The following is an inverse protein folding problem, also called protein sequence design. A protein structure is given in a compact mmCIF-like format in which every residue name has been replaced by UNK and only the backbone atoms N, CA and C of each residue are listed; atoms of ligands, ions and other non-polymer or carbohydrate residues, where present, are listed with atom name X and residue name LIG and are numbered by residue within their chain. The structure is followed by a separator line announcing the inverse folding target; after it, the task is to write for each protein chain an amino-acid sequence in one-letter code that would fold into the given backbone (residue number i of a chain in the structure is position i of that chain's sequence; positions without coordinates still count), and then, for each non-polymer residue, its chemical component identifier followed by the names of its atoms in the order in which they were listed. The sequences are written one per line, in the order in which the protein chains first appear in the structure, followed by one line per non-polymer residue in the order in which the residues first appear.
data_IF_268828743174
#
_entry.id   IF_268828743174
#
_cell.length_a   1.000
_cell.length_b   1.000
_cell.length_c   1.000
_cell.angle_alpha   90.00
_cell.angle_beta   90.00
_cell.angle_gamma   90.00
#
_symmetry.space_group_name_H-M   'P 1'
#
loop_
_entity.id
_entity.type
_entity.pdbx_description
1 polymer ?
#
# COMPACT_ATOMS: atom_id res chain seq x y z
N UNK A 1 -7.63 13.58 -27.41
CA UNK A 1 -6.97 12.84 -26.62
C UNK A 1 -6.85 13.39 -25.04
N UNK A 2 -7.84 12.51 -23.93
CA UNK A 2 -7.72 13.42 -22.83
C UNK A 2 -6.52 13.24 -22.49
N UNK A 3 -5.36 13.82 -22.03
CA UNK A 3 -4.30 13.44 -21.14
C UNK A 3 -4.69 13.23 -19.38
N UNK A 4 -4.91 12.04 -19.54
CA UNK A 4 -5.56 11.60 -18.07
C UNK A 4 -4.32 11.85 -17.18
N UNK A 5 -4.61 12.59 -16.08
CA UNK A 5 -3.93 13.06 -14.97
C UNK A 5 -3.31 12.00 -14.32
N UNK A 6 -1.82 11.71 -13.88
CA UNK A 6 -1.24 10.55 -13.56
C UNK A 6 -2.36 10.40 -12.14
N UNK A 7 -2.80 8.92 -11.62
CA UNK A 7 -2.99 8.99 -10.27
C UNK A 7 -1.95 9.11 -9.41
N UNK A 8 -2.16 8.76 -8.44
CA UNK A 8 -0.86 8.88 -7.27
C UNK A 8 -1.75 7.89 -5.76
N UNK A 9 -0.63 6.86 -5.50
CA UNK A 9 -1.32 6.21 -4.52
C UNK A 9 -0.02 6.15 -3.65
N UNK A 10 -0.28 6.31 -2.22
CA UNK A 10 1.07 6.05 -0.98
C UNK A 10 0.05 4.65 -0.20
N UNK A 11 1.22 3.81 -0.05
CA UNK A 11 0.74 2.68 1.29
C UNK A 11 1.06 2.99 2.42
N UNK A 12 0.34 2.60 2.99
CA UNK A 12 1.12 2.97 4.73
C UNK A 12 0.59 1.72 5.55
N UNK A 13 1.74 1.52 6.71
CA UNK A 13 1.59 0.75 8.03
C UNK A 13 2.82 1.61 9.26
N UNK A 14 2.81 0.56 10.30
CA UNK A 14 3.12 1.00 10.98
C UNK A 14 4.67 1.87 10.90
N UNK A 15 5.63 0.58 10.09
CA UNK A 15 7.09 1.26 10.29
C UNK A 15 7.80 0.77 9.14
N UNK A 16 6.61 0.67 7.71
CA UNK A 16 6.97 0.80 6.53
C UNK A 16 8.21 -0.09 6.12
N UNK A 17 8.22 -1.47 6.67
CA UNK A 17 9.37 -2.65 6.61
C UNK A 17 8.54 -3.62 6.15
N UNK A 18 7.68 -3.92 6.58
CA UNK A 18 6.98 -5.46 6.35
C UNK A 18 5.51 -4.85 5.39
N UNK A 19 4.31 -4.46 5.63
CA UNK A 19 3.33 -4.57 4.83
C UNK A 19 2.97 -3.77 3.92
N UNK A 20 3.11 -2.39 3.75
CA UNK A 20 3.13 -1.29 3.18
C UNK A 20 4.39 -1.22 1.80
N UNK A 21 5.85 -2.09 1.76
CA UNK A 21 6.38 -2.01 0.88
C UNK A 21 6.34 -3.10 0.15
N UNK A 22 5.36 -4.48 0.70
CA UNK A 22 4.81 -5.33 -0.54
C UNK A 22 4.11 -4.63 -1.04
N UNK A 23 2.86 -3.97 -0.62
CA UNK A 23 1.69 -3.86 -1.16
C UNK A 23 2.30 -3.15 -2.16
N UNK A 24 3.27 -2.25 -1.94
CA UNK A 24 4.09 -0.76 -2.99
C UNK A 24 4.13 -2.00 -4.47
N UNK A 25 5.48 -2.97 -3.91
CA UNK A 25 6.10 -3.84 -4.78
C UNK A 25 4.84 -4.59 -5.75
N UNK A 26 3.96 -5.18 -4.99
CA UNK A 26 2.88 -5.56 -5.49
C UNK A 26 2.24 -4.77 -6.81
N UNK A 27 1.25 -3.50 -6.50
CA UNK A 27 0.87 -3.01 -7.09
C UNK A 27 1.85 -2.44 -8.47
N UNK A 28 3.07 -1.86 -8.21
CA UNK A 28 4.08 -1.72 -8.93
C UNK A 28 4.33 -2.98 -10.50
N UNK A 29 4.11 -3.77 -9.82
CA UNK A 29 4.47 -5.26 -10.90
C UNK A 29 3.02 -5.40 -11.41
N UNK A 30 1.95 -5.33 -10.55
CA UNK A 30 0.30 -4.61 -11.49
C UNK A 30 0.27 -3.74 -12.74
N UNK A 31 0.85 -2.64 -12.62
CA UNK A 31 0.42 -1.10 -13.10
C UNK A 31 1.39 -1.60 -14.71
N UNK A 32 2.66 -2.73 -14.24
CA UNK A 32 3.66 -2.44 -15.26
C UNK A 32 3.52 -3.23 -16.16
N UNK A 33 2.79 -4.77 -15.27
CA UNK A 33 2.47 -6.05 -16.79
C UNK A 33 1.30 -5.27 -17.46
N UNK A 34 0.64 -4.31 -17.07
CA UNK A 34 -0.39 -3.95 -17.69
C UNK A 34 0.03 -2.71 -18.24
N UNK A 35 1.09 -2.14 -18.48
CA UNK A 35 1.47 -1.44 -19.26
C UNK A 35 1.08 0.23 -19.16
N UNK A 36 0.37 0.36 -17.99
CA UNK A 36 0.05 1.62 -17.20
C UNK A 36 0.79 2.51 -16.39
N UNK A 37 2.04 1.84 -15.95
CA UNK A 37 3.17 2.03 -14.58
C UNK A 37 3.49 4.13 -15.40
N UNK A 38 3.37 4.40 -16.13
CA UNK A 38 3.69 5.86 -16.72
C UNK A 38 1.76 6.77 -16.29
N UNK A 39 0.83 5.97 -15.79
CA UNK A 39 -0.16 6.77 -15.39
C UNK A 39 0.06 6.68 -13.64
N UNK A 40 0.97 6.08 -13.24
CA UNK A 40 0.93 5.89 -11.41
C UNK A 40 2.07 6.76 -11.19
N UNK A 41 1.85 7.60 -10.17
CA UNK A 41 2.58 7.87 -9.13
C UNK A 41 2.49 6.87 -7.90
N UNK A 42 3.68 5.62 -7.69
CA UNK A 42 3.22 4.46 -6.58
C UNK A 42 4.40 4.73 -5.57
N UNK A 43 4.18 4.77 -4.04
CA UNK A 43 5.37 4.80 -3.01
C UNK A 43 4.62 4.18 -1.71
N UNK A 44 5.70 4.15 -0.62
CA UNK A 44 5.00 3.73 0.61
C UNK A 44 5.64 4.34 1.58
N UNK A 45 4.98 4.39 2.47
CA UNK A 45 5.82 5.25 4.17
C UNK A 45 5.17 4.15 5.72
N UNK A 46 5.64 4.87 6.25
CA UNK A 46 5.10 5.11 7.88
C UNK A 46 4.79 6.08 8.42
N UNK A 47 3.71 5.31 9.47
CA UNK A 47 2.98 6.43 10.07
C UNK A 47 4.14 6.77 11.46
N UNK A 48 4.85 5.81 11.63
CA UNK A 48 5.78 5.70 12.99
C UNK A 48 7.15 6.27 12.87
N UNK A 49 8.19 6.76 13.44
CA UNK A 49 9.66 7.07 13.19
C UNK A 49 10.44 5.78 13.16
N UNK A 50 9.87 4.78 13.67
CA UNK A 50 11.02 3.26 14.47
C UNK A 50 12.10 2.77 13.46
N UNK A 51 11.80 3.21 12.04
CA UNK A 51 12.58 2.33 10.74
C UNK A 51 12.91 2.88 10.19
N UNK A 52 12.89 4.10 9.76
CA UNK A 52 13.43 5.33 8.80
C UNK A 52 14.84 5.21 8.43
N UNK A 53 14.94 4.69 7.35
CA UNK A 53 16.70 4.34 6.94
C UNK A 53 16.51 2.51 6.35
N UNK A 54 15.78 2.34 6.74
CA UNK A 54 15.94 0.37 7.00
C UNK A 54 15.40 0.09 5.47
N UNK A 55 16.01 -1.28 5.30
CA UNK A 55 15.35 -2.16 4.06
C UNK A 55 14.01 -2.95 4.33
N UNK A 56 13.12 -2.83 3.93
CA UNK A 56 11.70 -4.06 3.89
C UNK A 56 12.39 -5.40 4.82
N UNK A 57 11.52 -5.66 5.42
CA UNK A 57 12.19 -7.25 6.44
C UNK A 57 12.36 -8.40 5.51
N UNK A 58 13.62 -8.70 5.61
CA UNK A 58 13.79 -9.73 5.01
C UNK A 58 12.94 -11.00 4.34
N UNK A 59 12.06 -11.47 6.17
CA UNK A 59 10.85 -11.81 5.42
C UNK A 59 10.43 -11.86 4.62
N UNK A 60 9.50 -10.74 4.35
CA UNK A 60 9.12 -10.00 3.22
C UNK A 60 9.54 -10.07 1.89
N UNK A 61 10.64 -9.57 1.54
CA UNK A 61 11.80 -10.03 1.03
C UNK A 61 11.95 -10.90 0.21
N UNK A 62 12.11 -11.92 0.95
CA UNK A 62 12.26 -13.42 0.76
C UNK A 62 10.70 -13.99 0.13
N UNK A 63 9.43 -13.78 0.71
CA UNK A 63 8.33 -13.91 -0.14
C UNK A 63 8.57 -13.57 -1.15
N UNK A 64 8.63 -11.98 -1.30
CA UNK A 64 8.23 -11.67 -2.89
C UNK A 64 9.34 -12.02 -4.00
N UNK A 65 10.43 -12.51 -3.05
CA UNK A 65 11.42 -12.97 -4.48
C UNK A 65 10.81 -14.51 -5.25
N UNK A 66 9.97 -15.29 -3.89
CA UNK A 66 9.76 -16.60 -4.35
C UNK A 66 8.29 -16.27 -5.14
N UNK A 67 7.75 -15.02 -5.02
CA UNK A 67 6.83 -14.84 -6.42
C UNK A 67 7.12 -14.06 -7.55
N UNK A 68 8.48 -13.48 -7.85
CA UNK A 68 9.36 -13.07 -8.71
C UNK A 68 9.12 -11.88 -8.66
N UNK A 69 8.74 -11.13 -7.64
CA UNK A 69 8.81 -9.47 -7.53
C UNK A 69 10.04 -8.84 -6.63
N UNK A 70 10.49 -8.48 -7.22
CA UNK A 70 11.65 -7.49 -6.37
C UNK A 70 10.99 -6.07 -5.98
N UNK A 71 11.26 -5.98 -4.47
CA UNK A 71 11.34 -5.10 -3.36
C UNK A 71 12.54 -4.35 -3.33
N UNK A 72 12.49 -2.82 -4.08
CA UNK A 72 13.59 -1.99 -3.18
C UNK A 72 12.72 -1.15 -2.67
N UNK A 73 13.22 -0.22 -1.66
CA UNK A 73 12.05 0.60 -0.65
C UNK A 73 13.57 0.81 0.07
N UNK A 74 13.14 2.09 1.02
CA UNK A 74 13.83 2.55 1.78
C UNK A 74 12.87 3.30 2.86
N UNK A 75 12.30 3.06 4.02
CA UNK A 75 11.42 3.49 5.10
C UNK A 75 11.39 4.55 5.63
N UNK A 76 10.67 4.98 4.99
CA UNK A 76 10.47 6.94 5.30
C UNK A 76 9.26 7.37 6.18
N UNK A 77 9.23 7.97 6.68
CA UNK A 77 7.89 8.03 7.63
C UNK A 77 6.77 9.25 6.47
N UNK A 78 5.37 8.98 6.70
CA UNK A 78 4.62 10.01 5.89
C UNK A 78 4.68 11.49 6.78
N UNK A 79 4.59 12.29 5.83
CA UNK A 79 5.16 13.81 5.75
C UNK A 79 3.75 14.43 5.49
N UNK A 80 3.59 15.84 6.07
CA UNK A 80 2.43 16.49 5.48
C UNK A 80 2.36 16.66 3.98
N UNK A 81 2.94 16.58 3.00
CA UNK A 81 2.99 16.91 1.65
C UNK A 81 2.51 15.49 1.09
N UNK A 82 2.40 14.45 1.83
CA UNK A 82 2.15 13.18 0.95
C UNK A 82 0.66 13.33 1.37
N UNK A 83 -0.07 14.46 2.14
CA UNK A 83 -1.53 14.55 2.24
C UNK A 83 -1.99 14.87 1.26
N UNK A 84 -1.35 16.13 0.70
CA UNK A 84 -1.86 16.63 -0.14
C UNK A 84 -1.37 16.67 -2.24
N UNK A 85 -0.25 16.01 -1.77
CA UNK A 85 0.41 15.57 -3.13
C UNK A 85 -0.11 14.06 -3.68
N UNK A 86 -0.42 13.06 -2.93
CA UNK A 86 -1.38 11.57 -3.21
C UNK A 86 -2.76 11.66 -3.33
N UNK A 87 -3.41 11.17 -4.22
CA UNK A 87 -5.19 11.13 -4.18
C UNK A 87 -5.95 9.97 -3.21
N UNK A 88 -4.59 9.12 -3.18
CA UNK A 88 -4.88 7.84 -2.18
C UNK A 88 -3.69 7.72 -1.34
N UNK A 89 -4.35 7.19 -0.13
CA UNK A 89 -3.48 7.03 0.85
C UNK A 89 -4.15 5.47 1.56
N UNK A 90 -3.13 4.50 1.23
CA UNK A 90 -4.33 3.47 1.73
C UNK A 90 -3.70 2.87 2.99
N UNK A 91 -4.36 2.18 3.92
CA UNK A 91 -3.35 1.96 4.97
C UNK A 91 -4.02 0.38 5.27
N UNK A 92 -3.53 -0.38 6.29
CA UNK A 92 -3.56 -1.89 6.86
C UNK A 92 -4.27 -2.08 7.68
N UNK A 93 -4.42 -1.13 8.70
CA UNK A 93 -5.23 -1.72 10.02
C UNK A 93 -6.14 -0.44 10.16
N UNK A 94 -7.19 -0.21 10.97
CA UNK A 94 -7.98 0.78 11.88
C UNK A 94 -7.09 1.84 13.18
N UNK A 95 -5.54 1.22 13.57
CA UNK A 95 -4.65 1.65 13.84
C UNK A 95 -4.11 2.73 13.08
N UNK A 96 -3.24 2.56 11.88
CA UNK A 96 -2.64 3.38 10.86
C UNK A 96 -4.01 4.25 10.85
N UNK A 97 -5.33 3.86 10.17
CA UNK A 97 -6.14 4.70 9.73
C UNK A 97 -6.31 5.90 10.71
N UNK A 98 -6.62 5.42 12.30
CA UNK A 98 -6.82 6.19 13.57
C UNK A 98 -5.37 7.50 13.00
N UNK A 99 -4.45 6.99 12.93
CA UNK A 99 -3.04 7.89 12.78
C UNK A 99 -2.82 8.93 11.83
N UNK A 100 -3.41 8.23 10.48
CA UNK A 100 -3.30 9.40 9.34
C UNK A 100 -4.12 9.81 9.71
N UNK A 101 -5.80 9.94 9.81
CA UNK A 101 -6.51 10.84 10.05
C UNK A 101 -6.65 11.60 11.42
N UNK A 102 -5.64 11.54 12.26
CA UNK A 102 -5.55 12.61 12.83
C UNK A 102 -3.86 13.08 12.92
N UNK A 103 -3.38 12.74 11.47
CA UNK A 103 -2.62 13.50 11.11
C UNK A 103 -2.80 14.37 9.93
N UNK A 104 -4.25 14.00 9.27
CA UNK A 104 -4.79 14.84 7.96
C UNK A 104 -5.15 15.69 8.71
N UNK A 105 -5.91 15.94 10.09
CA UNK A 105 -6.75 17.11 10.24
C UNK A 105 -5.36 18.03 11.13
N UNK A 106 -4.62 17.98 10.96
CA UNK A 106 -3.07 19.35 11.04
C UNK A 106 -2.79 19.24 10.10
N UNK A 107 -3.46 18.85 8.74
CA UNK A 107 -2.84 19.60 7.19
C UNK A 107 -4.00 20.44 7.03
N UNK A 108 -4.06 21.47 6.41
CA UNK A 108 -4.79 22.83 5.66
C UNK A 108 -5.65 21.49 4.44
N UNK A 109 -5.06 21.35 3.83
CA UNK A 109 -5.61 21.30 2.03
C UNK A 109 -5.52 19.60 1.82
N UNK A 110 -5.78 18.67 2.96
CA UNK A 110 -5.70 17.44 2.64
C UNK A 110 -6.54 16.97 1.24
N UNK A 111 -5.78 16.65 -0.08
CA UNK A 111 -6.35 16.18 -1.07
C UNK A 111 -6.61 14.43 -1.00
N UNK A 112 -5.85 13.67 -0.64
CA UNK A 112 -6.15 12.74 -0.23
C UNK A 112 -6.89 11.69 0.52
N UNK A 113 -7.47 10.82 -0.44
CA UNK A 113 -8.46 9.68 0.41
C UNK A 113 -8.14 9.18 1.02
N UNK A 114 -8.04 9.10 2.10
CA UNK A 114 -7.82 8.08 2.80
C UNK A 114 -8.41 6.76 3.81
N UNK A 115 -8.38 5.55 3.15
CA UNK A 115 -9.14 4.50 3.12
C UNK A 115 -8.25 2.97 3.63
N UNK A 116 -9.02 2.15 4.29
CA UNK A 116 -8.21 0.68 4.63
C UNK A 116 -8.06 0.15 2.90
N UNK A 117 -6.67 -0.48 3.04
CA UNK A 117 -6.31 -1.29 1.73
C UNK A 117 -7.76 -2.10 1.72
N UNK A 118 -7.74 -3.23 2.60
CA UNK A 118 -8.86 -4.45 2.84
C UNK A 118 -10.77 -3.69 2.47
N UNK A 119 -10.61 -2.69 2.09
CA UNK A 119 -12.22 -2.13 1.77
C UNK A 119 -12.14 -2.62 0.11
N UNK A 120 -10.78 -2.92 -0.63
CA UNK A 120 -11.07 -3.04 -2.02
C UNK A 120 -11.14 -4.59 -1.92
N UNK A 121 -11.37 -5.62 -1.02
CA UNK A 121 -10.66 -6.83 -0.98
C UNK A 121 -11.95 -7.32 -1.11
N UNK A 122 -12.31 -8.07 -2.26
CA UNK A 122 -13.69 -8.65 -2.72
C UNK A 122 -14.25 -9.96 -1.36
N UNK A 123 -13.59 -10.52 -0.71
CA UNK A 123 -13.33 -11.43 0.10
C UNK A 123 -14.11 -10.76 1.78
N UNK A 124 -13.92 -9.18 1.64
CA UNK A 124 -14.43 -8.22 3.00
C UNK A 124 -13.00 -8.83 4.13
N UNK A 125 -12.24 -8.75 3.89
CA UNK A 125 -11.13 -8.63 4.56
C UNK A 125 -10.15 -7.49 4.85
N UNK A 126 -11.08 -6.78 6.02
CA UNK A 126 -10.75 -5.32 5.89
C UNK A 126 -9.22 -5.20 6.63
N UNK A 127 -9.01 -6.04 7.35
CA UNK A 127 -7.60 -5.96 8.24
C UNK A 127 -6.45 -6.67 7.66
N UNK A 128 -5.34 -5.97 7.08
CA UNK A 128 -4.27 -7.13 6.54
C UNK A 128 -3.21 -6.71 8.48
N UNK A 129 -4.05 -7.90 8.58
CA UNK A 129 -2.83 -8.02 9.94
C UNK A 129 -1.19 -7.72 9.79
N UNK A 130 -0.47 -7.68 11.40
CA UNK A 130 0.93 -7.33 11.35
C UNK A 130 1.65 -8.63 11.30
N UNK A 131 2.55 -9.19 10.79
CA UNK A 131 3.28 -10.29 10.31
C UNK A 131 4.35 -10.00 11.24
N UNK A 132 4.74 -8.96 11.87
CA UNK A 132 5.65 -8.87 12.60
C UNK A 132 5.80 -9.61 13.85
N UNK A 133 4.83 -10.01 14.74
CA UNK A 133 5.13 -10.87 16.05
C UNK A 133 5.10 -12.03 15.95
N UNK A 134 4.81 -12.43 14.53
CA UNK A 134 4.33 -14.16 14.19
C UNK A 134 6.01 -14.78 14.42
N UNK A 135 6.40 -15.10 15.65
CA UNK A 135 7.78 -15.22 15.51
C UNK A 135 8.23 -17.14 15.28
N UNK A 136 7.17 -18.21 14.43
CA UNK A 136 6.96 -18.84 14.58
C UNK A 136 6.22 -19.43 13.18
N UNK A 137 5.71 -18.37 12.86
CA UNK A 137 4.59 -19.47 11.20
C UNK A 137 5.58 -19.20 10.07
N UNK A 138 5.84 -19.48 9.67
CA UNK A 138 6.40 -19.36 8.24
C UNK A 138 4.90 -17.92 7.65
N UNK A 139 5.64 -16.94 6.66
CA UNK A 139 5.15 -16.44 6.23
C UNK A 139 4.04 -16.89 5.36
N UNK A 140 3.36 -17.48 5.95
CA UNK A 140 2.03 -17.76 5.28
C UNK A 140 1.03 -17.36 6.32
N UNK A 141 0.98 -16.36 7.10
CA UNK A 141 0.10 -15.59 6.95
C UNK A 141 0.01 -14.39 6.40
N UNK A 142 0.93 -14.29 5.37
CA UNK A 142 1.04 -13.86 4.09
C UNK A 142 0.66 -14.92 3.39
N UNK A 143 -0.91 -16.16 4.02
CA UNK A 143 -1.03 -17.94 3.19
C UNK A 143 -1.41 -17.37 1.45
N UNK A 144 -1.19 -16.17 1.48
CA UNK A 144 -1.44 -15.70 -0.12
C UNK A 144 -0.91 -14.29 0.17
N UNK A 145 0.01 -13.78 -0.17
CA UNK A 145 0.40 -12.79 -1.13
C UNK A 145 -0.63 -12.79 -1.95
N UNK A 146 -0.65 -13.81 -2.52
CA UNK A 146 -1.88 -14.60 -3.84
C UNK A 146 -3.42 -14.20 -3.02
N UNK A 147 -3.51 -13.32 -1.57
CA UNK A 147 -5.18 -13.13 -1.66
C UNK A 147 -4.91 -11.41 -1.79
N UNK A 148 -4.10 -11.07 -1.26
CA UNK A 148 -4.14 -9.41 -1.72
C UNK A 148 -3.52 -9.34 -3.28
N UNK A 149 -3.80 -10.47 -4.08
CA UNK A 149 -3.32 -10.90 -4.93
C UNK A 149 -3.98 -11.58 -6.25
N UNK A 150 -5.27 -12.62 -5.48
CA UNK A 150 -5.70 -13.53 -6.07
C UNK A 150 -7.11 -13.00 -7.08
N UNK A 151 -7.36 -11.64 -6.30
CA UNK A 151 -8.41 -10.86 -6.74
C UNK A 151 -7.55 -9.80 -7.67
N UNK A 152 -7.29 -9.94 -9.00
CA UNK A 152 -7.31 -8.82 -10.06
C UNK A 152 -8.88 -7.72 -9.86
N UNK A 153 -9.35 -7.76 -8.36
CA UNK A 153 -9.79 -6.24 -7.67
C UNK A 153 -9.98 -5.71 -7.49
N UNK A 154 -8.83 -5.43 -6.88
CA UNK A 154 -7.98 -4.15 -6.45
C UNK A 154 -7.66 -3.67 -8.06
N UNK A 155 -7.21 -4.64 -8.76
CA UNK A 155 -6.63 -3.86 -10.26
C UNK A 155 -8.70 -3.44 -10.73
N UNK A 156 -9.57 -4.01 -10.91
CA UNK A 156 -10.90 -3.29 -11.18
C UNK A 156 -11.29 -1.88 -10.48
N UNK A 157 -11.25 -2.16 -8.95
CA UNK A 157 -11.53 -1.05 -8.50
C UNK A 157 -10.63 0.40 -8.42
N UNK A 158 -9.34 0.35 -8.79
CA UNK A 158 -8.40 1.87 -9.06
C UNK A 158 -8.19 1.87 -10.45
N UNK A 159 -8.52 1.63 -11.36
CA UNK A 159 -8.41 1.01 -12.51
C UNK A 159 -9.81 1.38 -13.84
N UNK A 160 -10.59 0.82 -12.75
CA UNK A 160 -12.00 1.08 -13.70
C UNK A 160 -12.68 2.51 -13.46
N UNK A 161 -12.95 3.22 -14.56
CA UNK A 161 -13.58 4.33 -14.90
C UNK A 161 -15.30 3.85 -14.47
N UNK A 162 -15.30 2.96 -14.67
CA UNK A 162 -17.34 2.82 -14.65
C UNK A 162 -17.44 2.33 -13.27
N UNK A 163 -16.81 2.35 -12.16
CA UNK A 163 -17.60 2.07 -10.96
C UNK A 163 -18.06 2.92 -10.10
N UNK A 164 -18.84 3.96 -11.58
CA UNK A 164 -19.73 5.25 -11.00
C UNK A 164 -20.55 5.18 -11.21
N UNK A 165 -21.77 4.12 -11.75
CA UNK A 165 -22.93 3.90 -12.39
C UNK A 165 -24.08 2.80 -11.27
#
# INVERSE_FOLDING_TARGET
MASGEAKSVLFVCLGNICRSPIAEAVFRKLVTDEKVENKWRIDSAATSAYEIGNPPDYRGQTCMKKHGITMSHIARQITKDDFQSFDYILCMDESNLRDLKRKSNQVKDCKAKIELLGTYDPQKQLIIEDPYYVRNSPVSLIKNPVCIVHTGCIYITLLDPTVFL
#
